data_IF_660859505579
#
_entry.id   IF_660859505579
#
_cell.length_a   1.000
_cell.length_b   1.000
_cell.length_c   1.000
_cell.angle_alpha   90.00
_cell.angle_beta   90.00
_cell.angle_gamma   90.00
#
_symmetry.space_group_name_H-M   'P 1'
#
loop_
_entity.id
_entity.type
_entity.pdbx_description
1 polymer ?
#
# COMPACT_ATOMS: atom_id res chain seq x y z
N UNK A 1 3.30 -6.31 27.22
CA UNK A 1 2.91 -4.93 27.98
C UNK A 1 1.91 -4.23 26.66
N UNK A 2 0.66 -4.44 26.96
CA UNK A 2 -0.18 -3.91 26.35
C UNK A 2 -0.42 -2.60 26.89
N UNK A 3 0.16 -1.13 25.84
CA UNK A 3 -0.39 0.13 26.22
C UNK A 3 -1.73 0.07 26.08
N UNK A 4 -2.90 0.67 26.70
CA UNK A 4 -3.55 1.01 26.94
C UNK A 4 -3.90 2.46 26.05
N UNK A 5 -4.46 2.17 24.67
CA UNK A 5 -4.60 3.00 23.62
C UNK A 5 -5.96 4.02 23.98
N UNK A 6 -5.96 5.13 24.14
CA UNK A 6 -6.85 6.02 24.27
C UNK A 6 -7.47 6.76 23.26
N UNK A 7 -8.13 7.13 22.73
CA UNK A 7 -8.81 7.63 22.00
C UNK A 7 -9.72 9.42 22.08
N UNK A 8 -9.21 9.96 22.40
CA UNK A 8 -9.99 11.25 22.57
C UNK A 8 -10.77 11.50 21.00
N UNK A 9 -11.95 12.18 22.28
CA UNK A 9 -12.99 12.97 21.46
C UNK A 9 -12.44 13.86 20.58
N UNK A 10 -13.03 14.69 19.85
CA UNK A 10 -12.54 15.93 19.54
C UNK A 10 -13.04 17.18 20.51
N UNK A 11 -11.81 18.72 20.78
CA UNK A 11 -12.43 19.31 21.60
C UNK A 11 -14.04 20.01 21.24
N UNK A 12 -14.51 20.56 22.68
CA UNK A 12 -15.28 21.03 22.47
C UNK A 12 -15.23 22.77 22.33
N UNK A 13 -16.24 23.66 22.03
CA UNK A 13 -15.98 25.17 21.73
C UNK A 13 -15.28 25.66 23.02
N UNK A 14 -14.40 26.74 22.87
CA UNK A 14 -14.30 27.18 24.22
C UNK A 14 -15.19 27.99 24.72
N UNK A 15 -15.56 27.77 25.87
CA UNK A 15 -16.21 28.75 27.21
C UNK A 15 -16.12 30.19 26.20
N UNK A 16 -17.84 30.93 27.41
CA UNK A 16 -17.57 32.37 27.42
C UNK A 16 -16.12 32.64 28.16
N UNK A 17 -14.89 34.19 28.00
CA UNK A 17 -14.42 34.59 28.73
C UNK A 17 -14.62 34.95 30.16
N UNK A 18 -14.43 34.36 31.18
CA UNK A 18 -14.19 34.22 32.73
C UNK A 18 -14.70 36.19 33.04
N UNK A 19 -13.67 37.04 32.39
CA UNK A 19 -14.01 38.69 32.27
C UNK A 19 -14.13 39.23 31.46
N UNK A 20 -14.51 40.28 31.32
CA UNK A 20 -15.02 41.14 29.82
C UNK A 20 -13.55 42.05 29.09
N UNK A 21 -13.00 42.22 30.48
CA UNK A 21 -11.58 42.90 30.51
C UNK A 21 -10.70 42.47 31.49
N UNK A 22 -9.22 42.94 31.34
CA UNK A 22 -8.04 43.16 32.60
C UNK A 22 -7.85 41.54 32.41
N UNK A 23 -8.36 40.51 31.58
CA UNK A 23 -7.44 39.48 31.64
C UNK A 23 -8.75 38.51 32.83
N UNK A 24 -9.13 37.72 31.66
CA UNK A 24 -9.91 36.43 32.01
C UNK A 24 -9.48 35.28 31.86
N UNK A 25 -9.88 33.84 31.73
CA UNK A 25 -9.99 32.69 31.49
C UNK A 25 -11.32 32.43 30.87
N UNK A 26 -10.30 31.53 29.75
CA UNK A 26 -11.46 30.69 28.93
C UNK A 26 -11.04 28.98 29.10
N UNK A 27 -12.21 28.07 29.04
CA UNK A 27 -11.59 26.65 29.21
C UNK A 27 -12.45 26.10 27.69
N UNK A 28 -11.75 24.71 27.50
CA UNK A 28 -12.53 23.80 27.07
C UNK A 28 -12.34 22.48 27.60
N UNK A 29 -13.01 21.87 27.27
CA UNK A 29 -13.07 19.97 27.81
C UNK A 29 -13.21 18.70 26.74
N UNK A 30 -12.81 17.67 26.35
CA UNK A 30 -12.73 16.86 25.60
C UNK A 30 -12.92 15.53 26.37
N UNK A 31 -14.19 14.69 25.81
CA UNK A 31 -13.82 13.05 26.31
C UNK A 31 -12.79 12.41 25.88
N UNK A 32 -13.14 11.25 26.41
CA UNK A 32 -12.23 9.64 26.10
C UNK A 32 -13.19 8.99 25.28
N UNK A 33 -13.14 8.28 24.27
CA UNK A 33 -13.98 7.65 23.38
C UNK A 33 -13.79 6.03 24.08
N UNK A 34 -12.27 5.76 24.22
CA UNK A 34 -11.83 4.14 24.44
C UNK A 34 -10.59 4.64 25.67
N UNK A 35 -10.66 3.51 26.51
CA UNK A 35 -9.40 3.43 27.01
C UNK A 35 -9.78 4.01 28.37
N UNK A 36 -10.43 4.84 28.62
CA UNK A 36 -10.90 5.96 29.87
C UNK A 36 -10.80 4.71 31.26
N UNK A 37 -11.01 3.70 31.50
CA UNK A 37 -10.48 3.15 32.61
C UNK A 37 -10.22 1.43 32.57
N UNK A 38 -8.82 1.64 33.17
CA UNK A 38 -8.68 0.15 33.44
C UNK A 38 -8.82 -0.67 34.99
N UNK A 39 -8.94 -1.02 35.23
CA UNK A 39 -9.31 -1.89 36.26
C UNK A 39 -7.88 -2.25 37.11
N UNK A 40 -7.13 -1.67 36.82
CA UNK A 40 -5.59 -1.91 37.18
C UNK A 40 -5.23 -0.46 37.46
N UNK A 41 -5.25 0.60 37.31
CA UNK A 41 -5.16 2.07 38.03
C UNK A 41 -4.56 3.13 36.68
N UNK A 42 -4.07 2.35 35.48
CA UNK A 42 -4.26 2.76 34.59
C UNK A 42 -4.60 4.26 33.49
N UNK A 43 -5.02 5.25 33.71
CA UNK A 43 -5.55 6.37 33.19
C UNK A 43 -4.93 6.78 31.93
N UNK A 44 -5.62 7.40 30.75
CA UNK A 44 -5.43 7.84 29.92
C UNK A 44 -3.94 9.06 30.12
N UNK A 45 -3.06 9.12 29.43
CA UNK A 45 -1.96 10.02 29.09
C UNK A 45 -2.54 11.42 28.25
N UNK A 46 -2.78 12.13 28.75
CA UNK A 46 -3.44 13.71 28.05
C UNK A 46 -4.58 14.60 28.59
N UNK A 47 -4.18 15.66 28.14
CA UNK A 47 -5.13 16.59 28.93
C UNK A 47 -6.85 16.42 28.38
N UNK A 48 -7.61 16.56 29.41
CA UNK A 48 -9.30 16.30 29.36
C UNK A 48 -9.93 17.95 29.36
N UNK A 49 -8.79 18.72 30.32
CA UNK A 49 -9.38 20.00 29.83
C UNK A 49 -8.20 20.93 29.90
N UNK A 50 -8.17 21.88 28.71
CA UNK A 50 -7.23 23.06 28.44
C UNK A 50 -7.98 24.10 28.97
N UNK A 51 -7.21 25.15 29.76
CA UNK A 51 -7.69 26.70 30.39
C UNK A 51 -6.75 27.64 29.29
N UNK A 52 -7.04 28.69 29.13
CA UNK A 52 -5.98 29.89 28.18
C UNK A 52 -6.87 31.13 28.91
N UNK A 53 -5.82 32.42 28.61
CA UNK A 53 -5.76 33.65 29.24
C UNK A 53 -6.75 34.06 28.00
N UNK A 54 -7.29 35.07 28.24
CA UNK A 54 -8.86 35.92 26.99
C UNK A 54 -8.46 37.43 27.82
N UNK A 55 -9.32 38.36 26.74
CA UNK A 55 -10.02 39.68 27.20
C UNK A 55 -8.85 40.42 27.91
N UNK A 56 -7.53 39.97 27.64
CA UNK A 56 -6.22 40.94 28.45
C UNK A 56 -6.40 42.52 28.44
N UNK A 57 -6.77 43.12 27.53
CA UNK A 57 -7.07 44.04 27.41
C UNK A 57 -7.56 45.10 28.87
N UNK A 58 -7.28 46.44 28.62
CA UNK A 58 -8.00 47.69 29.94
C UNK A 58 -9.35 47.59 29.77
N UNK A 59 -10.15 47.42 30.81
CA UNK A 59 -11.66 48.38 30.59
C UNK A 59 -11.18 49.73 30.61
N UNK A 60 -12.59 50.09 29.39
CA UNK A 60 -12.69 51.26 29.41
C UNK A 60 -11.90 52.08 28.31
N UNK A 61 -11.12 50.84 27.22
CA UNK A 61 -10.50 50.88 26.20
C UNK A 61 -11.81 50.45 25.42
N UNK A 62 -11.95 50.91 24.02
CA UNK A 62 -12.48 50.39 23.15
C UNK A 62 -11.06 49.33 22.32
N UNK A 63 -11.69 48.16 22.50
CA UNK A 63 -10.44 47.51 22.38
C UNK A 63 -10.92 46.68 20.48
N UNK A 64 -10.22 46.81 19.99
CA UNK A 64 -10.37 46.49 18.46
C UNK A 64 -10.07 45.04 17.83
N UNK A 65 -10.81 43.45 17.63
CA UNK A 65 -10.64 42.46 17.58
C UNK A 65 -9.53 42.62 16.46
N UNK A 66 -7.65 41.86 16.97
CA UNK A 66 -6.89 42.03 16.70
C UNK A 66 -6.54 40.32 15.90
N UNK A 67 -6.22 40.66 14.95
CA UNK A 67 -6.39 38.91 14.06
C UNK A 67 -4.54 38.40 14.74
N UNK A 68 -4.44 37.66 15.32
CA UNK A 68 -3.17 36.89 15.04
C UNK A 68 -2.29 37.04 13.78
N UNK A 69 -1.43 37.25 13.68
CA UNK A 69 -0.15 37.01 12.12
C UNK A 69 1.09 36.45 12.24
N UNK A 70 1.25 35.59 11.85
CA UNK A 70 2.43 34.63 11.57
C UNK A 70 3.48 34.95 10.90
N UNK A 71 4.70 34.58 11.35
CA UNK A 71 6.06 35.67 10.86
C UNK A 71 6.41 34.68 9.62
N UNK A 72 7.54 35.27 9.04
CA UNK A 72 8.26 34.75 7.93
C UNK A 72 8.21 32.58 8.34
N UNK A 73 8.05 32.03 7.25
CA UNK A 73 9.24 30.88 7.69
C UNK A 73 10.53 31.25 7.96
N UNK A 74 11.23 29.82 8.31
CA UNK A 74 12.66 29.66 8.44
C UNK A 74 12.65 29.06 7.14
N UNK A 75 14.24 28.83 6.77
CA UNK A 75 14.91 28.40 5.91
C UNK A 75 14.54 26.80 5.85
N UNK A 76 14.11 25.98 5.45
CA UNK A 76 14.20 24.49 5.50
C UNK A 76 15.33 24.06 5.77
N UNK A 77 15.25 22.98 6.70
CA UNK A 77 16.19 21.84 7.56
C UNK A 77 16.98 21.01 6.67
N UNK A 78 18.17 20.73 6.53
CA UNK A 78 18.64 19.52 5.91
C UNK A 78 17.43 18.22 6.30
N UNK A 79 17.69 17.50 4.79
CA UNK A 79 17.13 16.34 4.90
C UNK A 79 17.60 15.19 6.20
N UNK A 80 16.74 14.63 6.90
CA UNK A 80 16.81 13.50 7.86
C UNK A 80 17.58 12.26 7.55
N UNK A 81 17.39 11.93 6.43
CA UNK A 81 17.78 10.88 4.95
C UNK A 81 17.71 11.27 4.19
N UNK A 82 18.26 10.34 3.10
CA UNK A 82 17.98 10.36 2.03
C UNK A 82 16.42 10.22 2.08
N UNK A 83 15.46 10.43 0.98
CA UNK A 83 14.08 10.42 0.56
C UNK A 83 13.21 10.51 1.98
N UNK A 84 14.18 11.05 2.86
CA UNK A 84 13.28 11.39 4.38
C UNK A 84 12.83 12.70 4.35
N UNK A 85 12.59 13.41 6.07
CA UNK A 85 12.10 14.33 6.12
C UNK A 85 12.69 15.50 6.01
N UNK A 86 12.09 16.93 5.97
CA UNK A 86 12.65 18.43 5.96
C UNK A 86 11.58 18.63 6.88
N UNK A 87 11.99 19.79 7.64
CA UNK A 87 11.23 20.79 8.53
C UNK A 87 11.16 22.53 8.43
N UNK A 88 10.38 22.96 8.47
CA UNK A 88 10.83 24.69 9.11
C UNK A 88 9.55 24.71 9.84
N UNK A 89 10.01 26.36 10.13
CA UNK A 89 9.40 27.10 11.39
C UNK A 89 9.23 28.10 11.46
N UNK A 90 7.97 28.73 11.94
CA UNK A 90 7.59 30.21 11.70
C UNK A 90 6.89 30.57 13.33
N UNK A 91 7.28 31.46 13.75
CA UNK A 91 6.62 31.97 15.08
C UNK A 91 5.66 33.12 14.86
N UNK A 92 4.68 33.19 15.85
CA UNK A 92 3.84 34.51 15.80
C UNK A 92 4.24 35.45 16.06
N UNK A 93 4.19 36.65 15.14
CA UNK A 93 4.67 37.94 15.31
C UNK A 93 3.54 38.96 15.85
N UNK A 94 2.56 38.78 15.65
CA UNK A 94 1.54 39.66 16.08
C UNK A 94 0.40 38.60 16.94
N UNK A 95 0.47 38.72 18.56
CA UNK A 95 -0.74 37.69 19.35
C UNK A 95 -2.20 38.26 19.08
N UNK A 96 -3.07 37.55 18.97
CA UNK A 96 -4.36 37.92 18.63
C UNK A 96 -4.93 38.41 19.98
N UNK A 97 -6.03 39.51 20.33
CA UNK A 97 -6.17 40.75 21.14
C UNK A 97 -7.63 40.44 20.92
N UNK A 98 -8.46 41.11 22.20
CA UNK A 98 -9.87 41.63 21.86
C UNK A 98 -11.09 40.33 20.90
N UNK A 99 -10.62 39.57 21.27
CA UNK A 99 -11.41 38.27 20.71
C UNK A 99 -11.55 38.14 19.59
N UNK A 100 -10.02 38.50 18.71
CA UNK A 100 -9.37 38.34 17.07
C UNK A 100 -8.92 36.93 17.31
N UNK A 101 -9.12 36.40 15.66
CA UNK A 101 -8.39 35.21 15.05
C UNK A 101 -7.13 35.30 16.03
N UNK A 102 -7.12 33.81 16.92
CA UNK A 102 -5.74 33.15 16.97
C UNK A 102 -5.49 32.32 15.78
N UNK A 103 -4.17 32.24 15.90
CA UNK A 103 -3.28 30.89 15.19
C UNK A 103 -3.24 30.01 15.81
N UNK A 104 -3.61 28.85 14.59
CA UNK A 104 -3.63 27.47 14.96
C UNK A 104 -2.49 27.24 15.59
N UNK A 105 -1.92 26.39 16.42
CA UNK A 105 -0.75 25.82 17.26
C UNK A 105 -0.34 24.76 16.37
N UNK A 106 -1.08 23.88 15.47
CA UNK A 106 -0.62 23.14 14.19
C UNK A 106 0.17 23.10 12.94
N UNK A 107 0.03 24.88 12.82
CA UNK A 107 0.71 25.59 11.90
C UNK A 107 1.94 26.36 12.15
N UNK A 108 2.02 26.14 13.34
CA UNK A 108 3.81 26.60 13.43
C UNK A 108 4.86 25.70 12.97
N UNK A 109 4.65 24.14 12.29
CA UNK A 109 6.03 23.27 11.93
C UNK A 109 5.25 23.15 10.58
N UNK A 110 6.16 22.52 9.75
CA UNK A 110 5.61 22.32 8.20
C UNK A 110 7.04 20.89 7.61
N UNK A 111 6.34 19.91 7.46
CA UNK A 111 7.24 18.88 7.48
C UNK A 111 6.80 18.76 6.00
N UNK A 112 8.33 18.39 4.86
CA UNK A 112 8.18 18.24 3.55
C UNK A 112 8.89 16.82 3.38
N UNK A 113 8.67 15.65 2.42
CA UNK A 113 8.94 14.79 1.88
C UNK A 113 10.98 15.70 1.16
N UNK A 114 11.86 15.15 1.06
CA UNK A 114 13.59 15.27 0.66
C UNK A 114 13.05 14.22 -1.00
N UNK A 115 13.46 15.07 -1.57
CA UNK A 115 13.85 14.37 -2.93
C UNK A 115 15.07 13.30 -2.70
N UNK A 116 13.77 11.81 -3.89
CA UNK A 116 15.27 10.74 -4.10
C UNK A 116 16.46 11.12 -4.74
N UNK A 117 17.25 12.11 -5.15
CA UNK A 117 18.15 12.56 -5.62
C UNK A 117 19.10 12.02 -4.24
N UNK A 118 19.26 10.93 -4.18
CA UNK A 118 20.55 10.26 -3.36
C UNK A 118 21.51 9.62 -4.51
N UNK A 119 22.48 11.05 -4.34
CA UNK A 119 24.05 10.74 -4.99
C UNK A 119 24.45 10.07 -3.90
N UNK A 120 24.70 9.40 -3.40
CA UNK A 120 25.63 8.31 -2.00
C UNK A 120 26.41 8.87 -1.71
N UNK A 121 27.49 8.96 -1.07
CA UNK A 121 28.28 10.10 -0.70
C UNK A 121 29.23 8.99 -1.48
N UNK A 122 30.64 9.37 -2.17
CA UNK A 122 31.58 9.27 -3.03
C UNK A 122 32.09 8.18 -1.94
N UNK A 123 32.11 6.78 -2.07
CA UNK A 123 32.93 5.94 -1.24
C UNK A 123 34.50 5.78 -2.33
N UNK A 124 35.43 5.80 -1.39
CA UNK A 124 36.65 5.42 -2.11
C UNK A 124 37.05 3.87 -2.02
N UNK A 125 37.19 3.11 -2.84
CA UNK A 125 37.32 2.24 -3.19
C UNK A 125 38.25 1.78 -3.83
N UNK A 126 39.36 0.47 -3.94
CA UNK A 126 40.72 0.29 -4.61
C UNK A 126 40.10 -0.21 -6.18
N UNK A 127 40.80 0.21 -7.43
CA UNK A 127 40.90 -0.09 -8.46
C UNK A 127 41.18 -1.56 -8.70
N UNK A 128 40.91 -2.29 -9.46
CA UNK A 128 41.19 -3.55 -10.28
C UNK A 128 43.41 -3.03 -10.08
N UNK A 129 43.77 -4.51 -9.91
CA UNK A 129 45.06 -4.54 -9.92
C UNK A 129 45.69 -3.95 -11.74
N UNK A 130 46.60 -3.13 -11.96
CA UNK A 130 47.37 -3.46 -12.90
C UNK A 130 47.77 -4.43 -13.32
N UNK A 131 48.39 -5.06 -14.92
CA UNK A 131 48.75 -5.96 -15.26
C UNK A 131 50.13 -5.73 -14.07
N UNK A 132 50.82 -7.32 -14.26
CA UNK A 132 51.82 -6.53 -13.95
C UNK A 132 52.84 -6.25 -14.73
N UNK A 133 54.02 -5.36 -13.96
CA UNK A 133 55.63 -5.04 -15.35
C UNK A 133 55.75 -6.01 -15.99
N UNK A 134 56.81 -5.59 -17.00
CA UNK A 134 58.01 -6.78 -17.91
C UNK A 134 58.55 -7.17 -16.14
N UNK A 135 59.64 -7.92 -16.10
CA UNK A 135 60.41 -8.29 -15.37
C UNK A 135 61.32 -7.04 -15.59
N UNK A 136 61.96 -6.75 -14.59
CA UNK A 136 63.22 -5.85 -14.32
C UNK A 136 64.33 -6.34 -14.86
N UNK A 137 64.75 -7.64 -15.30
CA UNK A 137 65.66 -8.19 -15.95
C UNK A 137 65.39 -9.50 -16.92
N UNK A 138 66.09 -9.33 -18.05
CA UNK A 138 65.91 -10.84 -18.60
C UNK A 138 66.96 -12.42 -18.57
N UNK A 139 67.42 -11.85 -17.48
CA UNK A 139 68.22 -13.19 -16.52
C UNK A 139 68.79 -12.86 -15.59
N UNK A 140 68.31 -13.93 -14.28
CA UNK A 140 68.70 -14.06 -13.09
C UNK A 140 67.74 -13.64 -12.37
N UNK A 141 67.90 -12.82 -10.70
CA UNK A 141 66.90 -12.29 -9.82
C UNK A 141 65.95 -10.83 -10.13
N UNK A 142 64.79 -11.16 -11.37
CA UNK A 142 64.56 -9.88 -11.13
C UNK A 142 63.13 -9.70 -10.44
N UNK A 143 62.18 -8.40 -10.46
CA UNK A 143 60.90 -8.15 -9.57
C UNK A 143 60.52 -7.66 -11.02
N UNK A 144 59.20 -7.79 -10.75
CA UNK A 144 57.83 -7.39 -11.59
C UNK A 144 57.00 -6.25 -10.69
N UNK A 145 56.48 -5.62 -10.88
CA UNK A 145 55.66 -4.87 -10.26
C UNK A 145 54.58 -4.17 -10.78
N UNK A 146 52.93 -4.29 -9.77
CA UNK A 146 51.89 -3.79 -9.93
C UNK A 146 51.55 -2.92 -9.33
N UNK A 147 50.35 -2.19 -9.83
CA UNK A 147 49.78 -1.05 -9.09
C UNK A 147 48.06 -0.97 -9.04
N UNK A 148 47.57 -0.26 -7.75
CA UNK A 148 46.56 0.02 -7.73
C UNK A 148 46.01 1.34 -7.70
N UNK A 149 44.99 2.00 -7.61
CA UNK A 149 44.78 3.66 -7.33
C UNK A 149 43.48 3.19 -6.55
N UNK A 150 43.16 4.27 -5.61
CA UNK A 150 42.07 4.37 -4.94
C UNK A 150 41.30 5.51 -6.03
N UNK A 151 40.02 4.54 -6.48
CA UNK A 151 38.51 5.38 -7.14
C UNK A 151 37.83 5.93 -6.13
N UNK A 152 36.96 6.71 -6.79
CA UNK A 152 35.82 7.26 -5.74
C UNK A 152 34.50 6.49 -6.78
N UNK A 153 33.91 5.74 -6.03
CA UNK A 153 32.95 5.42 -6.72
C UNK A 153 31.09 5.66 -6.01
N UNK A 154 30.27 5.19 -6.86
CA UNK A 154 28.90 5.43 -5.84
C UNK A 154 28.34 4.24 -5.41
N UNK A 155 28.65 3.10 -5.98
CA UNK A 155 27.99 1.83 -5.74
C UNK A 155 29.11 0.64 -5.36
N UNK A 156 29.13 -0.42 -4.73
CA UNK A 156 30.17 -1.46 -4.32
C UNK A 156 29.71 -2.26 -5.34
N UNK A 157 30.63 -3.52 -5.79
CA UNK A 157 30.78 -4.29 -6.79
C UNK A 157 29.83 -5.29 -6.10
N UNK A 158 29.87 -5.30 -4.93
CA UNK A 158 29.02 -6.83 -3.79
C UNK A 158 27.41 -6.17 -4.58
N UNK A 159 27.12 -4.96 -4.21
CA UNK A 159 25.66 -3.64 -4.78
C UNK A 159 25.37 -3.87 -6.51
N UNK A 160 26.43 -3.88 -7.02
CA UNK A 160 26.29 -3.99 -8.50
C UNK A 160 25.87 -5.90 -9.13
N UNK A 161 26.66 -6.27 -8.52
CA UNK A 161 26.26 -7.92 -8.68
C UNK A 161 24.89 -8.46 -7.95
N UNK A 162 24.53 -7.85 -7.04
CA UNK A 162 22.93 -7.97 -6.51
C UNK A 162 21.94 -7.43 -7.01
N UNK A 163 22.17 -6.39 -8.11
CA UNK A 163 21.29 -5.51 -9.19
C UNK A 163 20.76 -6.45 -10.16
N UNK A 164 22.64 -6.76 -10.83
CA UNK A 164 22.59 -7.97 -12.07
C UNK A 164 21.57 -9.18 -11.95
N UNK A 165 21.89 -9.32 -10.69
CA UNK A 165 20.90 -10.49 -10.22
C UNK A 165 19.60 -10.59 -10.02
N UNK A 166 19.42 -9.21 -9.79
CA UNK A 166 17.75 -8.54 -9.48
C UNK A 166 17.26 -8.60 -10.84
N UNK A 167 17.93 -8.17 -11.94
CA UNK A 167 17.65 -8.09 -12.98
C UNK A 167 16.94 -9.10 -14.11
N UNK A 168 18.23 -10.55 -13.56
CA UNK A 168 17.92 -12.11 -14.59
C UNK A 168 16.68 -12.18 -13.76
N UNK A 169 16.74 -12.23 -12.21
CA UNK A 169 15.48 -12.83 -11.49
C UNK A 169 14.15 -12.06 -11.90
N UNK A 170 14.22 -10.61 -12.24
CA UNK A 170 12.99 -10.13 -12.83
C UNK A 170 12.00 -10.43 -14.30
N UNK A 171 13.62 -10.73 -15.15
CA UNK A 171 13.46 -11.68 -16.23
C UNK A 171 12.60 -13.09 -16.31
N UNK A 172 13.07 -13.98 -15.32
CA UNK A 172 12.41 -14.67 -15.26
C UNK A 172 10.85 -14.97 -14.72
N UNK A 173 10.59 -13.74 -13.82
CA UNK A 173 9.83 -13.79 -13.70
C UNK A 173 8.36 -13.52 -14.96
N UNK A 174 8.50 -12.35 -15.40
CA UNK A 174 8.34 -12.24 -17.05
C UNK A 174 7.91 -13.17 -17.59
N UNK A 175 8.96 -14.09 -18.10
CA UNK A 175 8.91 -15.31 -18.76
C UNK A 175 7.81 -16.20 -18.42
N UNK A 176 7.74 -16.69 -16.92
CA UNK A 176 7.00 -17.20 -16.05
C UNK A 176 5.58 -16.72 -16.20
N UNK A 177 5.28 -15.48 -15.60
CA UNK A 177 3.47 -14.57 -16.14
C UNK A 177 3.43 -14.82 -17.92
N UNK A 178 4.50 -14.51 -18.88
CA UNK A 178 4.16 -15.33 -20.39
C UNK A 178 3.82 -16.46 -20.42
N UNK A 179 4.42 -17.42 -19.91
CA UNK A 179 3.93 -18.91 -19.95
C UNK A 179 2.42 -18.84 -19.40
N UNK A 180 2.10 -18.69 -18.32
CA UNK A 180 1.05 -18.39 -17.34
C UNK A 180 -0.15 -17.70 -17.85
N UNK A 181 0.02 -16.86 -18.71
CA UNK A 181 -0.53 -16.13 -19.49
C UNK A 181 -1.49 -16.60 -20.40
N UNK A 182 -0.37 -17.62 -21.40
CA UNK A 182 -0.35 -18.09 -22.40
C UNK A 182 -1.27 -19.76 -22.21
N UNK A 183 -1.11 -20.29 -21.13
CA UNK A 183 -1.79 -21.54 -20.81
C UNK A 183 -3.27 -21.28 -20.20
N UNK A 184 -3.37 -19.82 -19.50
CA UNK A 184 -5.00 -19.42 -18.79
C UNK A 184 -5.39 -19.23 -20.69
N UNK A 185 -5.22 -18.37 -21.94
CA UNK A 185 -5.72 -18.17 -22.66
C UNK A 185 -5.87 -19.64 -23.78
N UNK A 186 -4.94 -20.54 -23.55
CA UNK A 186 -5.10 -21.84 -24.13
C UNK A 186 -6.33 -22.74 -23.60
N UNK A 187 -6.59 -22.51 -22.34
CA UNK A 187 -7.81 -23.44 -20.94
C UNK A 187 -9.04 -22.28 -21.79
N UNK A 188 -9.27 -20.80 -22.02
CA UNK A 188 -9.81 -20.46 -21.84
C UNK A 188 -10.61 -20.98 -23.81
N UNK A 189 -9.61 -21.06 -24.88
CA UNK A 189 -10.37 -21.20 -25.88
C UNK A 189 -10.51 -22.52 -26.24
N UNK A 190 -9.83 -23.77 -25.64
CA UNK A 190 -10.78 -25.17 -25.67
C UNK A 190 -11.41 -25.22 -24.82
N UNK A 191 -11.67 -24.76 -23.70
CA UNK A 191 -13.11 -25.67 -22.77
C UNK A 191 -14.38 -25.10 -23.97
N UNK A 192 -15.09 -24.21 -24.49
CA UNK A 192 -16.26 -23.83 -24.89
C UNK A 192 -15.78 -24.88 -26.47
N UNK A 193 -15.14 -24.66 -27.17
CA UNK A 193 -14.69 -25.96 -28.15
C UNK A 193 -15.45 -27.18 -27.86
N UNK A 194 -15.12 -27.77 -26.48
CA UNK A 194 -15.04 -29.06 -26.24
C UNK A 194 -16.13 -29.18 -25.65
N UNK A 195 -17.36 -28.45 -25.39
CA UNK A 195 -18.25 -28.26 -24.44
C UNK A 195 -19.56 -28.20 -25.79
N UNK A 196 -19.53 -27.50 -26.76
CA UNK A 196 -19.52 -27.26 -28.22
C UNK A 196 -19.98 -28.40 -28.70
N UNK A 197 -18.36 -29.36 -28.56
CA UNK A 197 -18.37 -30.85 -29.28
C UNK A 197 -19.18 -31.91 -28.72
N UNK A 198 -19.41 -31.53 -27.34
CA UNK A 198 -20.14 -32.83 -26.47
C UNK A 198 -21.97 -32.56 -26.70
N UNK A 199 -22.30 -30.89 -26.52
CA UNK A 199 -23.61 -31.21 -26.82
C UNK A 199 -23.90 -31.53 -28.43
N UNK A 200 -23.09 -31.11 -29.31
CA UNK A 200 -23.20 -31.64 -30.55
C UNK A 200 -23.38 -33.18 -30.66
N UNK A 201 -22.30 -34.10 -30.13
CA UNK A 201 -22.44 -35.17 -29.97
C UNK A 201 -23.60 -36.14 -29.43
N UNK A 202 -24.24 -35.14 -28.00
CA UNK A 202 -25.33 -35.47 -27.29
C UNK A 202 -26.40 -35.42 -28.55
N UNK A 203 -26.45 -34.40 -29.18
CA UNK A 203 -27.99 -33.87 -29.92
C UNK A 203 -27.79 -34.86 -31.36
N UNK A 204 -26.40 -35.19 -32.02
CA UNK A 204 -26.70 -36.70 -32.74
C UNK A 204 -27.09 -37.99 -32.68
N UNK A 205 -26.50 -38.33 -31.31
CA UNK A 205 -27.31 -39.17 -30.08
C UNK A 205 -28.45 -39.30 -29.87
N UNK A 206 -28.56 -38.44 -29.84
CA UNK A 206 -29.68 -37.91 -29.13
C UNK A 206 -31.08 -38.62 -30.60
N UNK A 207 -30.62 -38.24 -31.66
CA UNK A 207 -31.08 -37.90 -32.82
C UNK A 207 -31.40 -39.76 -33.57
N UNK A 208 -30.20 -40.20 -33.55
CA UNK A 208 -29.89 -41.63 -33.81
C UNK A 208 -31.09 -42.54 -32.77
N UNK A 209 -30.97 -42.36 -31.77
CA UNK A 209 -31.95 -42.98 -30.50
C UNK A 209 -33.39 -42.91 -30.93
N UNK A 210 -33.85 -41.53 -31.48
CA UNK A 210 -35.14 -41.42 -31.76
C UNK A 210 -35.46 -42.32 -33.14
N UNK A 211 -34.72 -42.24 -34.02
CA UNK A 211 -34.74 -43.24 -35.37
C UNK A 211 -34.89 -44.50 -34.75
N UNK A 212 -33.81 -44.94 -34.34
CA UNK A 212 -34.35 -46.40 -33.60
C UNK A 212 -35.18 -46.59 -33.01
N UNK A 213 -35.82 -45.98 -31.92
CA UNK A 213 -37.63 -46.29 -31.22
C UNK A 213 -38.46 -46.41 -32.46
N UNK A 214 -38.53 -44.83 -33.38
CA UNK A 214 -39.45 -44.70 -34.12
C UNK A 214 -39.35 -45.97 -35.26
N UNK A 215 -38.26 -46.82 -35.62
CA UNK A 215 -38.59 -48.45 -36.15
C UNK A 215 -38.86 -49.17 -35.46
N UNK A 216 -38.77 -49.21 -34.48
CA UNK A 216 -39.07 -50.53 -33.21
C UNK A 216 -39.96 -49.89 -33.02
N UNK A 217 -40.91 -48.72 -33.09
CA UNK A 217 -42.55 -49.00 -32.72
C UNK A 217 -43.12 -49.36 -33.97
N UNK A 218 -42.28 -49.27 -35.47
CA UNK A 218 -43.17 -48.94 -36.40
C UNK A 218 -43.10 -51.01 -36.63
N UNK A 219 -42.29 -51.66 -36.22
CA UNK A 219 -42.16 -53.23 -36.31
C UNK A 219 -43.24 -53.21 -35.26
N UNK A 220 -43.60 -52.75 -33.93
CA UNK A 220 -44.52 -53.54 -33.12
C UNK A 220 -46.04 -53.01 -33.63
N UNK A 221 -46.17 -52.00 -34.18
CA UNK A 221 -47.70 -52.24 -34.94
C UNK A 221 -47.99 -52.92 -36.11
N UNK A 222 -46.74 -53.59 -36.65
CA UNK A 222 -47.24 -54.54 -37.53
C UNK A 222 -47.13 -55.44 -36.84
N UNK A 223 -46.87 -55.93 -35.84
CA UNK A 223 -47.11 -57.24 -35.21
C UNK A 223 -48.33 -57.05 -34.89
N UNK A 224 -48.65 -55.91 -34.18
CA UNK A 224 -50.17 -56.24 -33.19
C UNK A 224 -51.22 -56.10 -34.38
N UNK A 225 -51.00 -55.94 -35.16
CA UNK A 225 -52.17 -56.49 -36.62
C UNK A 225 -52.56 -57.89 -36.90
N UNK A 226 -51.49 -58.98 -36.84
CA UNK A 226 -51.81 -60.44 -36.80
C UNK A 226 -52.17 -61.28 -35.82
N UNK A 227 -52.65 -60.77 -34.84
CA UNK A 227 -53.30 -61.85 -33.51
C UNK A 227 -55.03 -61.30 -33.57
N UNK A 228 -55.35 -62.40 -34.34
CA UNK A 228 -56.96 -62.53 -34.40
C UNK A 228 -57.04 -64.55 -34.37
N UNK A 229 -57.13 -64.81 -33.47
CA UNK A 229 -58.31 -66.11 -33.21
C UNK A 229 -57.98 -67.29 -34.01
N UNK A 230 -58.71 -68.84 -33.81
CA UNK A 230 -58.63 -69.38 -32.44
C UNK A 230 -58.42 -70.80 -32.43
N UNK A 231 -58.39 -71.34 -31.01
CA UNK A 231 -58.64 -72.46 -30.56
C UNK A 231 -58.55 -73.82 -31.22
N UNK A 232 -57.97 -75.07 -30.62
CA UNK A 232 -58.82 -75.38 -29.13
C UNK A 232 -58.31 -76.85 -28.87
N UNK A 233 -58.33 -77.64 -27.94
CA UNK A 233 -58.78 -78.88 -27.52
C UNK A 233 -57.93 -80.40 -28.62
N UNK A 234 -57.41 -81.35 -27.87
CA UNK A 234 -57.24 -82.08 -26.09
C UNK A 234 -58.37 -83.22 -26.53
N UNK A 235 -57.32 -84.43 -25.46
CA UNK A 235 -57.87 -85.29 -25.29
C UNK A 235 -57.99 -86.57 -27.03
N UNK A 236 -57.31 -87.72 -25.56
CA UNK A 236 -57.46 -89.07 -26.32
C UNK A 236 -57.58 -90.02 -24.81
N UNK A 237 -58.96 -90.39 -23.69
CA UNK A 237 -58.97 -91.07 -23.17
C UNK A 237 -58.42 -92.90 -23.13
#
# INVERSE_FOLDING_TARGET
MGGITCVFKSWEPWSACSQACEGGVEQRTRGVTEGGASSHGGGCDGALVTVRSCNTHRCGQSCLPVNCKWGKWSEWSACSKCAGQKTRHRRVVRVSECGGRRCKEGDMEEIAKCPRNCKGEPICMWSDWSPFSKCSVSCGLGRKKRSRRLQTVHTTPELEAAYESLERLDGHVQNLESKRLKIRFLAFLAGPSTMLLAFAGIRLWSRFAREDSADRASVLEMSASLVEHPEEQGDGA
#
